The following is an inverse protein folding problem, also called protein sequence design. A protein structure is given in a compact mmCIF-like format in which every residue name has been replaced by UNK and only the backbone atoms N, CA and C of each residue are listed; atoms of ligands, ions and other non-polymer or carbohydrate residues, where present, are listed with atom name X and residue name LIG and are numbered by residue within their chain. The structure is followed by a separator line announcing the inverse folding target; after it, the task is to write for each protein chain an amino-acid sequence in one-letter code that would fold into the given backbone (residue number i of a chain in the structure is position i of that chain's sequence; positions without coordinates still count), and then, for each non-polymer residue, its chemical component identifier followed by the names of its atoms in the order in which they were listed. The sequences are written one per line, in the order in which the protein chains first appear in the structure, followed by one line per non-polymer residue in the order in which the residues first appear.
data_IF_918228357945
#
_entry.id   IF_918228357945
#
_cell.length_a   1.000
_cell.length_b   1.000
_cell.length_c   1.000
_cell.angle_alpha   90.00
_cell.angle_beta   90.00
_cell.angle_gamma   90.00
#
_symmetry.space_group_name_H-M   'P 1'
#
loop_
_entity.id
_entity.type
_entity.pdbx_description
1 polymer ?
#
# COMPACT_ATOMS: atom_id res chain seq x y z
N UNK A 1 22.33 18.61 12.97
CA UNK A 1 20.91 18.52 13.63
C UNK A 1 20.16 19.42 12.31
N UNK A 2 20.32 19.96 11.69
CA UNK A 2 19.70 20.92 10.34
C UNK A 2 19.26 20.59 9.49
N UNK A 3 20.09 19.45 8.48
CA UNK A 3 20.03 18.98 7.48
C UNK A 3 19.44 17.70 7.07
N UNK A 4 18.78 17.18 8.35
CA UNK A 4 17.41 15.94 7.84
C UNK A 4 16.12 17.02 8.24
N UNK A 5 15.70 17.80 8.77
CA UNK A 5 14.81 19.05 8.92
C UNK A 5 14.12 19.68 7.68
N UNK A 6 15.83 20.16 6.80
CA UNK A 6 15.55 20.60 5.80
C UNK A 6 15.56 19.28 4.87
N UNK A 7 15.79 18.35 4.51
CA UNK A 7 15.38 17.44 3.70
C UNK A 7 13.87 16.51 3.85
N UNK A 8 13.49 17.02 4.94
CA UNK A 8 12.04 16.61 5.02
C UNK A 8 11.33 17.76 5.39
N UNK A 9 11.74 19.01 5.01
CA UNK A 9 10.77 20.02 5.33
C UNK A 9 10.01 20.58 4.10
N UNK A 10 10.19 20.02 2.78
CA UNK A 10 9.59 20.88 1.75
C UNK A 10 10.00 20.03 0.73
N UNK A 11 9.60 18.89 0.35
CA UNK A 11 9.84 17.06 -0.41
C UNK A 11 7.91 17.47 -0.20
N UNK A 12 7.13 18.37 -1.48
CA UNK A 12 5.68 17.69 -1.73
C UNK A 12 5.62 16.81 -2.32
N UNK A 13 5.64 15.78 -1.88
CA UNK A 13 5.62 13.89 -2.07
C UNK A 13 4.16 14.12 -2.75
N UNK A 14 4.05 14.04 -3.61
CA UNK A 14 2.26 13.74 -4.13
C UNK A 14 2.99 12.42 -4.65
N UNK A 15 1.87 11.19 -4.26
CA UNK A 15 1.81 9.88 -5.16
C UNK A 15 0.23 9.50 -5.56
N UNK A 16 -0.08 8.96 -6.35
CA UNK A 16 -1.31 8.40 -6.32
C UNK A 16 -1.44 7.20 -5.35
N UNK A 17 -2.87 6.80 -5.63
CA UNK A 17 -3.13 5.27 -4.59
C UNK A 17 -4.81 5.58 -4.06
N UNK A 18 -5.17 5.08 -3.40
CA UNK A 18 -6.74 4.85 -3.37
C UNK A 18 -6.71 6.02 -2.40
N UNK A 19 -8.55 6.51 -2.65
CA UNK A 19 -8.88 7.46 -1.81
C UNK A 19 -9.24 7.52 -0.52
N UNK A 20 -8.16 7.95 0.61
CA UNK A 20 -8.88 7.92 2.00
C UNK A 20 -9.98 8.38 2.12
N UNK A 21 -11.27 7.64 2.36
CA UNK A 21 -12.68 8.36 2.04
C UNK A 21 -13.47 6.88 2.97
N UNK A 22 -14.36 7.44 3.57
CA UNK A 22 -15.05 6.22 4.50
C UNK A 22 -15.67 5.09 3.16
N UNK A 23 -15.77 5.45 1.74
CA UNK A 23 -16.71 5.00 1.03
C UNK A 23 -15.68 3.62 0.06
N UNK A 24 -14.53 4.10 0.35
CA UNK A 24 -13.20 3.00 0.10
C UNK A 24 -12.90 2.28 0.94
N UNK A 25 -13.25 2.45 2.19
CA UNK A 25 -13.22 1.58 3.33
C UNK A 25 -14.53 0.43 3.61
N UNK A 26 -15.58 0.99 3.32
CA UNK A 26 -16.30 0.29 2.71
C UNK A 26 -16.16 -1.25 1.67
N UNK A 27 -15.45 -0.23 0.76
CA UNK A 27 -15.24 -1.22 -0.12
C UNK A 27 -14.31 -2.51 0.12
N UNK A 28 -13.41 -1.75 0.59
CA UNK A 28 -12.00 -2.81 1.48
C UNK A 28 -13.07 -3.57 2.34
N UNK A 29 -14.17 -3.51 2.65
CA UNK A 29 -14.50 -4.45 4.21
C UNK A 29 -15.73 -5.28 3.35
N UNK A 30 -16.64 -4.63 2.51
CA UNK A 30 -17.37 -5.77 1.77
C UNK A 30 -16.73 -6.70 0.55
N UNK A 31 -15.16 -6.15 0.57
CA UNK A 31 -14.57 -6.93 -0.60
C UNK A 31 -13.86 -8.51 -0.15
N UNK A 32 -14.12 -8.40 1.45
CA UNK A 32 -13.03 -9.12 1.94
C UNK A 32 -11.89 -9.74 1.11
N UNK A 33 -10.74 -8.77 1.52
CA UNK A 33 -9.51 -8.90 1.15
C UNK A 33 -8.98 -9.79 1.96
N UNK A 34 -7.74 -10.57 2.06
CA UNK A 34 -6.98 -11.53 2.94
C UNK A 34 -5.72 -9.83 3.04
N UNK A 35 -5.68 -9.46 1.80
CA UNK A 35 -4.28 -8.41 2.03
C UNK A 35 -4.64 -7.74 0.67
N UNK A 36 -3.71 -6.56 0.65
CA UNK A 36 -3.79 -5.40 -0.52
C UNK A 36 -2.25 -5.23 -1.21
N UNK A 37 -2.14 -4.80 -2.13
CA UNK A 37 -0.79 -4.16 -2.28
C UNK A 37 -1.00 -3.33 -3.28
N UNK A 38 -0.04 -1.75 -3.54
CA UNK A 38 0.23 -1.14 -4.74
C UNK A 38 1.60 -0.84 -4.98
N UNK A 39 2.16 -0.26 -5.92
CA UNK A 39 3.42 0.02 -6.77
C UNK A 39 3.67 1.30 -6.31
N UNK A 40 3.01 1.66 -5.46
CA UNK A 40 3.35 3.21 -4.86
C UNK A 40 3.48 3.41 -3.50
N UNK A 41 4.70 4.00 -2.57
CA UNK A 41 5.42 3.93 -1.81
C UNK A 41 4.08 4.45 -0.75
N UNK A 42 3.34 4.45 -0.55
CA UNK A 42 1.80 4.31 0.07
C UNK A 42 0.76 3.44 -0.90
N UNK A 43 -0.20 3.07 0.19
CA UNK A 43 -1.54 2.55 -0.37
C UNK A 43 -2.50 3.33 -0.76
N UNK A 44 -2.50 4.39 0.04
CA UNK A 44 -3.57 5.40 -0.29
C UNK A 44 -2.85 6.80 -0.84
N UNK A 45 -3.38 7.44 -1.62
CA UNK A 45 -3.13 8.46 -2.07
C UNK A 45 -2.61 9.60 -1.04
N UNK A 46 -1.85 10.32 -1.41
CA UNK A 46 -0.60 10.79 -0.83
C UNK A 46 -0.49 12.77 -0.94
N UNK A 47 -0.59 13.26 -0.35
CA UNK A 47 -0.69 14.50 -0.85
C UNK A 47 0.00 15.47 0.24
N UNK A 48 0.98 15.98 0.10
CA UNK A 48 1.65 17.03 1.02
C UNK A 48 0.93 18.11 1.18
N UNK A 49 0.27 18.52 2.23
CA UNK A 49 -0.72 19.99 2.97
C UNK A 49 -1.76 19.30 2.93
N UNK A 50 -2.25 17.65 3.09
CA UNK A 50 -3.60 17.57 3.53
C UNK A 50 -3.94 17.41 5.04
N UNK A 51 -3.38 18.53 5.78
CA UNK A 51 -2.74 18.46 6.90
C UNK A 51 -4.20 19.07 7.74
N UNK A 52 -5.53 19.32 6.73
CA UNK A 52 -6.29 20.23 7.21
C UNK A 52 -7.51 19.61 6.44
N UNK A 53 -7.94 18.77 5.76
CA UNK A 53 -9.66 17.78 5.32
C UNK A 53 -9.81 17.47 6.24
N UNK A 54 -10.83 17.06 7.30
CA UNK A 54 -11.25 16.81 8.19
C UNK A 54 -11.83 15.58 8.01
N UNK A 55 -11.90 15.07 6.56
CA UNK A 55 -12.55 14.23 6.25
C UNK A 55 -11.92 13.06 5.11
N UNK A 56 -10.41 13.38 5.21
CA UNK A 56 -9.29 12.32 4.86
C UNK A 56 -8.76 11.27 6.04
N UNK A 57 -9.61 9.94 5.55
CA UNK A 57 -8.61 9.17 6.33
C UNK A 57 -7.67 8.51 6.45
N UNK A 58 -6.47 8.21 7.55
CA UNK A 58 -5.40 7.46 7.14
C UNK A 58 -5.84 6.33 6.94
N UNK A 59 -5.86 5.55 6.05
CA UNK A 59 -6.51 4.36 5.61
C UNK A 59 -5.77 3.19 6.34
N UNK A 60 -4.04 3.71 6.43
CA UNK A 60 -3.15 2.55 6.77
C UNK A 60 -3.44 2.21 8.54
N UNK A 61 -4.11 3.21 9.17
CA UNK A 61 -4.30 3.26 11.02
C UNK A 61 -5.50 2.51 10.84
N UNK A 62 -7.03 2.44 10.25
CA UNK A 62 -8.16 1.40 9.69
C UNK A 62 -7.75 0.04 9.34
N UNK A 63 -7.25 0.00 8.31
CA UNK A 63 -6.67 -1.34 7.48
C UNK A 63 -6.25 -2.37 8.22
N UNK A 64 -5.08 -1.72 8.77
CA UNK A 64 -4.13 -2.49 9.32
C UNK A 64 -4.40 -3.01 10.94
N UNK A 65 -4.56 -1.56 11.66
CA UNK A 65 -4.86 -2.16 13.35
C UNK A 65 -6.85 -2.44 13.91
N UNK A 66 -7.35 -2.00 12.67
CA UNK A 66 -8.67 -2.05 12.47
C UNK A 66 -9.41 -3.03 11.74
N UNK A 67 -8.59 -3.44 10.69
CA UNK A 67 -9.64 -4.73 10.02
C UNK A 67 -8.28 -5.75 9.88
N UNK A 68 -7.54 -5.76 10.75
CA UNK A 68 -6.20 -6.54 10.33
C UNK A 68 -5.74 -7.21 8.84
N UNK A 69 -6.06 -6.04 7.89
CA UNK A 69 -5.60 -6.38 6.37
C UNK A 69 -3.83 -5.87 6.39
N UNK A 70 -3.27 -6.51 6.03
CA UNK A 70 -2.04 -6.01 5.51
C UNK A 70 -1.71 -5.85 3.91
N UNK A 71 -1.23 -5.05 4.39
CA UNK A 71 -0.90 -3.72 3.18
C UNK A 71 0.75 -4.27 2.75
N UNK A 72 0.70 -4.29 1.63
CA UNK A 72 2.19 -4.63 0.39
C UNK A 72 2.19 -3.03 -0.32
N UNK A 73 3.59 -2.86 -0.30
CA UNK A 73 3.77 -1.53 -0.89
C UNK A 73 4.86 -1.98 -2.21
N UNK A 74 5.57 -0.86 -2.90
CA UNK A 74 6.63 -0.78 -3.92
C UNK A 74 6.43 -2.37 -4.37
N UNK A 75 5.25 -2.96 -5.13
CA UNK A 75 5.73 -3.74 -5.37
C UNK A 75 5.62 -3.83 -7.31
N UNK A 76 6.35 -4.47 -7.98
CA UNK A 76 6.51 -4.53 -9.25
C UNK A 76 4.99 -4.94 -9.66
N UNK A 77 3.89 -4.15 -10.09
CA UNK A 77 3.02 -4.22 -10.68
C UNK A 77 3.28 -3.84 -12.30
N UNK A 78 3.89 -3.52 -12.89
CA UNK A 78 4.03 -4.03 -14.31
C UNK A 78 4.51 -4.80 -14.89
N UNK A 79 5.51 -5.82 -14.70
CA UNK A 79 5.94 -6.92 -14.32
C UNK A 79 4.45 -7.67 -14.32
N UNK A 80 3.64 -7.76 -13.15
CA UNK A 80 2.47 -8.40 -13.09
C UNK A 80 1.64 -8.61 -14.09
N UNK A 81 1.51 -6.83 -14.61
CA UNK A 81 0.44 -6.45 -15.16
C UNK A 81 0.45 -7.16 -16.75
N UNK A 82 2.02 -6.96 -16.92
CA UNK A 82 2.60 -7.76 -18.49
C UNK A 82 2.24 -9.45 -19.01
N UNK A 83 2.63 -9.77 -17.53
CA UNK A 83 2.47 -11.03 -17.49
C UNK A 83 0.77 -11.38 -17.24
N UNK A 84 -0.12 -10.85 -16.95
CA UNK A 84 -1.43 -11.41 -16.82
C UNK A 84 -1.95 -11.46 -17.97
N UNK A 85 -1.25 -9.57 -18.85
CA UNK A 85 -2.09 -9.28 -20.35
C UNK A 85 -1.77 -10.93 -21.39
N UNK A 86 -0.22 -11.28 -21.26
CA UNK A 86 -0.10 -12.42 -21.74
C UNK A 86 -0.42 -13.32 -22.04
N UNK A 87 -1.09 -13.90 -20.45
CA UNK A 87 -2.20 -15.12 -19.80
C UNK A 87 -3.25 -15.02 -20.07
N UNK A 88 -3.83 -14.15 -20.42
CA UNK A 88 -5.64 -13.44 -20.15
C UNK A 88 -5.62 -14.07 -19.45
N UNK A 89 -5.01 -13.67 -18.24
CA UNK A 89 -5.84 -14.20 -16.78
C UNK A 89 -5.31 -13.07 -15.80
N UNK A 90 -6.11 -12.70 -15.18
CA UNK A 90 -5.99 -11.93 -13.78
C UNK A 90 -5.70 -12.27 -12.21
N UNK A 91 -6.09 -13.81 -12.02
CA UNK A 91 -6.25 -14.36 -11.20
C UNK A 91 -5.02 -15.82 -11.22
N UNK A 92 -4.00 -15.78 -10.14
CA UNK A 92 -2.95 -16.39 -10.13
C UNK A 92 -2.72 -17.19 -8.16
N UNK A 93 -2.00 -17.54 -7.93
CA UNK A 93 -1.41 -18.15 -7.16
C UNK A 93 -0.64 -17.09 -6.57
N UNK A 94 -0.34 -16.52 -5.13
CA UNK A 94 0.52 -16.07 -4.26
C UNK A 94 0.99 -16.52 -3.59
N UNK A 95 2.51 -16.23 -3.01
CA UNK A 95 2.95 -16.82 -1.72
C UNK A 95 3.80 -15.28 -1.24
N UNK A 96 3.89 -15.37 -0.32
CA UNK A 96 5.06 -14.22 0.08
C UNK A 96 5.70 -14.99 1.71
N UNK A 97 6.94 -14.50 1.79
CA UNK A 97 7.79 -14.72 2.76
C UNK A 97 8.13 -14.12 3.21
N UNK A 98 7.99 -13.13 4.26
CA UNK A 98 8.64 -11.66 5.04
C UNK A 98 9.97 -12.37 5.51
N UNK A 99 11.11 -11.72 5.72
CA UNK A 99 12.11 -11.36 6.59
C UNK A 99 11.70 -11.43 7.94
N UNK A 100 11.87 -12.24 9.02
CA UNK A 100 11.79 -12.58 10.00
C UNK A 100 13.13 -11.80 10.73
N UNK A 101 13.44 -10.54 11.22
CA UNK A 101 13.86 -9.56 11.43
C UNK A 101 13.36 -9.29 12.83
N UNK A 102 14.47 -9.60 13.88
CA UNK A 102 13.82 -9.36 15.03
C UNK A 102 14.24 -7.81 15.54
N UNK A 103 13.24 -7.77 16.13
CA UNK A 103 12.76 -5.88 15.98
C UNK A 103 12.13 -5.10 14.95
N UNK A 104 12.27 -5.63 13.85
CA UNK A 104 11.67 -5.36 12.83
C UNK A 104 10.02 -4.98 12.67
N UNK A 105 9.57 -4.14 12.08
CA UNK A 105 8.39 -3.18 12.18
C UNK A 105 7.48 -3.80 10.96
N UNK A 106 8.37 -4.14 9.82
CA UNK A 106 8.39 -4.56 8.87
C UNK A 106 8.82 -5.07 8.04
N UNK A 107 8.45 -5.58 6.53
CA UNK A 107 9.40 -6.66 5.85
C UNK A 107 8.99 -6.55 4.27
N UNK A 108 10.36 -6.60 3.78
CA UNK A 108 9.90 -6.55 1.75
C UNK A 108 9.26 -8.00 2.14
N UNK A 109 7.84 -8.39 1.14
CA UNK A 109 6.74 -9.58 1.67
C UNK A 109 7.66 -10.62 0.52
N UNK A 110 8.39 -10.16 -0.23
CA UNK A 110 8.68 -11.13 -1.21
C UNK A 110 8.01 -12.32 -1.93
N UNK A 111 7.01 -11.31 -2.40
CA UNK A 111 5.58 -12.09 -2.68
C UNK A 111 6.03 -12.42 -4.02
N UNK A 112 5.61 -13.73 -4.46
CA UNK A 112 5.49 -14.19 -6.41
C UNK A 112 4.16 -14.47 -6.56
N UNK A 113 4.11 -13.87 -7.51
CA UNK A 113 2.65 -14.66 -8.67
C UNK A 113 3.18 -15.98 -9.55
N UNK A 114 2.15 -17.07 -9.29
CA UNK A 114 2.92 -18.17 -10.07
C UNK A 114 1.09 -18.56 -10.64
N UNK A 115 0.97 -18.34 -11.84
CA UNK A 115 0.29 -18.97 -13.10
C UNK A 115 0.08 -20.15 -13.33
#
# INVERSE_FOLDING_TARGET
MNDLENIMGKSEYHYPGMEGSMKSLEWLWDSHFAAVAADSPGFEAWSAGLGDSSEQFRMHEIILSGFGLPIGELFDLEALSEECKSQGRWTFFVTSQPLSVPGGVGSPPNAIAVF
#
